data_IF_422789715695
#
_entry.id   IF_422789715695
#
_cell.length_a   1.000
_cell.length_b   1.000
_cell.length_c   1.000
_cell.angle_alpha   90.00
_cell.angle_beta   90.00
_cell.angle_gamma   90.00
#
_symmetry.space_group_name_H-M   'P 1'
#
loop_
_entity.id
_entity.type
_entity.pdbx_description
1 polymer ?
#
# COMPACT_ATOMS: atom_id res chain seq x y z
N UNK A 1 18.31 23.13 -2.65
CA UNK A 1 18.49 21.95 -1.28
C UNK A 1 17.58 21.18 -1.84
N UNK A 2 18.60 19.59 -2.50
CA UNK A 2 18.26 18.72 -2.82
C UNK A 2 17.18 18.17 -1.53
N UNK A 3 15.98 18.06 -1.78
CA UNK A 3 15.01 17.38 -0.73
C UNK A 3 15.29 15.85 -0.76
N UNK A 4 15.70 15.56 0.69
CA UNK A 4 15.87 13.66 0.56
C UNK A 4 14.88 13.43 0.02
N UNK A 5 15.22 12.61 -0.90
CA UNK A 5 14.04 11.49 -1.61
C UNK A 5 13.81 9.98 -0.26
N UNK A 6 12.81 9.86 -0.37
CA UNK A 6 12.59 9.21 0.87
C UNK A 6 12.99 7.50 0.55
N UNK A 7 13.32 6.79 1.20
CA UNK A 7 13.74 5.14 1.35
C UNK A 7 12.48 4.63 0.79
N UNK A 8 12.33 3.85 -0.16
CA UNK A 8 11.51 3.15 -1.11
C UNK A 8 11.85 1.94 -1.28
N UNK A 9 10.75 0.95 -0.22
CA UNK A 9 10.54 -0.53 0.37
C UNK A 9 9.67 -0.97 0.13
N UNK A 10 9.59 -1.72 -1.08
CA UNK A 10 8.89 -3.08 -1.40
C UNK A 10 8.73 -3.85 -0.74
N UNK A 11 7.32 -4.11 -0.05
CA UNK A 11 7.17 -5.42 1.05
C UNK A 11 6.17 -5.82 0.51
N UNK A 12 6.24 -7.61 0.38
CA UNK A 12 5.18 -8.51 -0.51
C UNK A 12 5.46 -9.92 0.55
N UNK A 13 4.36 -10.17 0.39
CA UNK A 13 4.25 -11.60 1.25
C UNK A 13 4.15 -12.77 -0.20
N UNK A 14 5.03 -13.94 -1.03
CA UNK A 14 4.68 -14.42 -2.36
C UNK A 14 4.63 -15.84 -2.06
N UNK A 15 3.81 -16.72 -2.47
CA UNK A 15 4.10 -18.26 -2.87
C UNK A 15 5.29 -18.56 -3.34
N UNK A 16 6.29 -19.64 -2.68
CA UNK A 16 7.54 -20.31 -3.12
C UNK A 16 7.34 -20.68 -4.29
N UNK A 17 6.29 -21.35 -4.74
CA UNK A 17 6.57 -22.31 -5.76
C UNK A 17 5.80 -21.44 -7.63
N UNK A 18 5.21 -20.43 -7.18
CA UNK A 18 4.48 -19.70 -8.72
C UNK A 18 4.22 -18.37 -7.82
N UNK A 19 4.88 -17.59 -7.39
CA UNK A 19 4.88 -16.18 -6.51
C UNK A 19 3.66 -15.58 -6.59
N UNK A 20 2.61 -16.72 -6.37
CA UNK A 20 1.32 -16.04 -6.23
C UNK A 20 1.19 -14.86 -5.23
N UNK A 21 0.50 -13.52 -5.12
CA UNK A 21 0.52 -12.62 -4.09
C UNK A 21 -0.82 -12.80 -3.91
N UNK A 22 -1.88 -12.68 -4.45
CA UNK A 22 -3.26 -12.89 -4.41
C UNK A 22 -4.38 -13.61 -5.25
N UNK A 23 -5.26 -14.10 -4.66
CA UNK A 23 -6.32 -14.76 -5.55
C UNK A 23 -7.66 -14.11 -5.00
N UNK A 24 -8.72 -13.67 -6.61
CA UNK A 24 -10.09 -13.19 -6.26
C UNK A 24 -10.28 -12.50 -5.35
N UNK A 25 -9.38 -11.47 -5.15
CA UNK A 25 -9.19 -9.84 -4.53
C UNK A 25 -9.08 -10.46 -3.18
N UNK A 26 -7.96 -11.82 -2.58
CA UNK A 26 -7.75 -12.35 -1.27
C UNK A 26 -6.38 -12.39 -1.25
N UNK A 27 -5.81 -12.92 -0.01
CA UNK A 27 -4.49 -13.18 0.32
C UNK A 27 -5.18 -15.27 0.14
N UNK A 28 -4.11 -15.53 -0.56
CA UNK A 28 -5.14 -17.63 -0.48
C UNK A 28 -4.40 -17.83 0.89
N UNK A 29 -3.89 -17.22 2.07
CA UNK A 29 -3.70 -17.71 2.74
C UNK A 29 -4.19 -16.83 3.93
N UNK A 30 -4.11 -17.29 5.52
CA UNK A 30 -4.55 -16.40 6.32
C UNK A 30 -3.10 -16.93 7.67
N UNK A 31 -2.36 -15.65 7.71
CA UNK A 31 -1.36 -15.74 8.82
C UNK A 31 -1.17 -14.45 9.30
N UNK A 32 -1.59 -14.67 10.72
CA UNK A 32 -1.93 -13.71 11.88
C UNK A 32 -0.34 -13.32 11.40
N UNK A 33 0.67 -14.08 11.77
CA UNK A 33 2.00 -13.39 12.25
C UNK A 33 2.62 -12.60 10.84
N UNK A 34 2.20 -12.94 9.92
CA UNK A 34 2.83 -12.32 8.72
C UNK A 34 2.06 -10.68 8.52
N UNK A 35 0.81 -10.69 8.49
CA UNK A 35 -0.17 -9.55 9.04
C UNK A 35 0.78 -8.39 10.24
N UNK A 36 0.38 -9.42 11.41
CA UNK A 36 1.71 -8.61 12.41
C UNK A 36 2.83 -8.13 12.59
N UNK A 37 3.49 -8.78 11.58
CA UNK A 37 4.89 -8.23 10.77
C UNK A 37 4.97 -7.21 9.86
N UNK A 38 3.62 -7.21 9.18
CA UNK A 38 3.45 -5.97 7.78
C UNK A 38 2.86 -5.16 8.91
N UNK A 39 2.16 -4.72 9.69
CA UNK A 39 1.71 -3.72 10.90
C UNK A 39 2.82 -3.07 11.59
N UNK A 40 3.88 -4.20 11.95
CA UNK A 40 4.87 -3.71 12.88
C UNK A 40 5.97 -2.82 12.00
N UNK A 41 6.04 -3.22 10.40
CA UNK A 41 6.89 -2.69 9.94
C UNK A 41 6.61 -1.53 9.25
N UNK A 42 4.93 -1.41 8.79
CA UNK A 42 4.83 -0.26 7.78
C UNK A 42 3.81 1.36 8.78
N UNK A 43 3.76 0.91 9.57
CA UNK A 43 3.16 1.78 10.56
C UNK A 43 3.57 2.94 10.80
N UNK A 44 3.10 4.24 10.76
CA UNK A 44 3.44 5.17 10.62
C UNK A 44 4.30 5.92 9.31
N UNK A 45 4.35 5.01 8.99
CA UNK A 45 4.79 5.38 7.33
C UNK A 45 3.90 5.15 6.13
N UNK A 46 4.16 6.36 5.07
CA UNK A 46 3.26 6.17 3.89
C UNK A 46 3.21 4.89 3.31
N UNK A 47 2.06 4.01 2.94
CA UNK A 47 2.00 2.89 2.20
C UNK A 47 1.05 3.15 1.08
N UNK A 48 1.98 2.82 -0.53
CA UNK A 48 1.40 3.10 -1.53
C UNK A 48 1.19 1.68 -2.19
N UNK A 49 0.14 1.48 -3.03
CA UNK A 49 -0.67 0.54 -3.29
C UNK A 49 -1.55 1.26 -4.47
N UNK A 50 -2.06 -0.15 -5.29
CA UNK A 50 -2.89 -0.14 -6.61
C UNK A 50 -4.26 -0.04 -5.90
N UNK A 51 -5.43 0.57 -6.69
CA UNK A 51 -6.62 0.63 -6.24
C UNK A 51 -7.39 -1.03 -6.03
N UNK A 52 -7.19 -1.89 -6.79
CA UNK A 52 -7.54 -3.07 -6.53
C UNK A 52 -7.01 -3.79 -4.75
N UNK A 53 -5.85 -3.47 -4.89
CA UNK A 53 -5.39 -3.81 -3.25
C UNK A 53 -5.90 -2.89 -2.42
N UNK A 54 -6.34 -1.73 -2.16
CA UNK A 54 -7.04 -0.64 -1.16
C UNK A 54 -8.34 -1.52 -1.54
N UNK A 55 -9.12 -1.59 -2.63
CA UNK A 55 -10.74 -1.95 -2.39
C UNK A 55 -10.67 -3.72 -1.77
N UNK A 56 -9.37 -4.45 -1.99
CA UNK A 56 -9.41 -5.92 -0.97
C UNK A 56 -9.00 -5.41 0.74
N UNK A 57 -8.21 -4.46 1.15
CA UNK A 57 -8.12 -4.14 2.29
C UNK A 57 -9.58 -3.67 3.02
N UNK A 58 -10.24 -2.66 2.25
CA UNK A 58 -11.46 -2.27 2.80
C UNK A 58 -12.45 -3.44 2.82
N UNK A 59 -12.31 -4.81 2.10
CA UNK A 59 -13.56 -5.84 2.00
C UNK A 59 -12.84 -6.54 3.26
N UNK A 60 -11.83 -6.79 3.21
CA UNK A 60 -11.06 -7.78 4.50
C UNK A 60 -10.74 -7.17 5.63
N UNK A 61 -10.64 -5.59 6.08
CA UNK A 61 -10.19 -5.03 7.77
C UNK A 61 -11.50 -4.13 7.65
N UNK A 62 -12.79 -3.82 6.57
CA UNK A 62 -13.73 -3.08 6.92
C UNK A 62 -13.30 -1.09 6.97
N UNK A 63 -12.47 -1.08 6.47
CA UNK A 63 -11.65 0.62 6.51
C UNK A 63 -10.25 0.27 6.11
N UNK A 64 -9.88 1.29 5.90
CA UNK A 64 -8.55 1.88 5.42
C UNK A 64 -7.47 1.38 6.37
N UNK A 65 -6.53 1.19 6.48
CA UNK A 65 -5.67 0.50 7.39
C UNK A 65 -4.84 2.03 8.42
N UNK A 66 -5.12 1.90 9.72
CA UNK A 66 -4.93 2.81 10.49
C UNK A 66 -3.61 3.15 10.99
N UNK A 67 -3.24 4.86 11.58
CA UNK A 67 -1.93 5.51 11.76
C UNK A 67 -1.00 4.99 10.31
N UNK A 68 -1.89 5.40 8.88
CA UNK A 68 -0.77 5.53 8.01
C UNK A 68 -1.28 5.89 7.33
N UNK A 69 -0.26 7.03 6.01
CA UNK A 69 -1.05 7.53 4.69
C UNK A 69 -1.43 6.45 3.73
N UNK A 70 -2.33 6.23 3.63
CA UNK A 70 -2.70 5.26 2.55
C UNK A 70 -2.96 6.32 0.96
N UNK A 71 -1.88 5.81 0.37
CA UNK A 71 -1.66 6.30 -0.58
C UNK A 71 -1.73 5.36 -2.22
N UNK A 72 -2.87 5.82 -2.80
CA UNK A 72 -3.56 4.83 -3.83
C UNK A 72 -3.57 5.26 -5.33
N UNK A 73 -2.81 4.40 -5.86
CA UNK A 73 -2.96 4.64 -7.47
C UNK A 73 -4.52 4.39 -8.07
N UNK A 74 -4.78 5.53 -8.78
CA UNK A 74 -6.13 5.36 -9.11
C UNK A 74 -6.37 6.52 -10.26
N UNK A 75 -6.60 6.33 -11.50
CA UNK A 75 -7.57 7.77 -12.35
C UNK A 75 -8.92 7.41 -12.24
N UNK A 76 -9.63 7.02 -11.46
CA UNK A 76 -11.06 7.10 -11.09
C UNK A 76 -11.41 7.56 -9.45
N UNK A 77 -12.82 8.25 -9.41
CA UNK A 77 -12.49 9.09 -8.31
C UNK A 77 -13.35 8.13 -7.05
N UNK A 78 -13.61 8.96 -5.98
CA UNK A 78 -14.56 8.02 -5.03
C UNK A 78 -13.55 7.16 -4.18
N UNK A 79 -12.38 7.37 -3.62
CA UNK A 79 -11.34 6.52 -2.80
C UNK A 79 -10.89 7.81 -1.67
N UNK A 80 -10.80 8.98 -2.03
CA UNK A 80 -10.73 9.77 -1.98
C UNK A 80 -11.28 10.55 -0.45
N UNK A 81 -12.57 9.95 -0.33
CA UNK A 81 -13.73 10.22 1.04
C UNK A 81 -12.98 9.77 2.29
N UNK A 82 -12.31 8.59 1.78
CA UNK A 82 -11.93 7.81 3.16
C UNK A 82 -10.61 8.84 3.62
N UNK A 83 -10.77 9.02 5.67
CA UNK A 83 -9.98 9.69 6.23
C UNK A 83 -8.75 8.95 6.13
N UNK A 84 -7.68 9.44 5.89
CA UNK A 84 -6.14 9.05 5.99
C UNK A 84 -5.67 8.27 4.46
N UNK A 85 -6.89 8.54 4.09
CA UNK A 85 -6.33 8.07 1.84
C UNK A 85 -6.04 9.20 0.90
N UNK A 86 -5.16 9.05 0.71
CA UNK A 86 -4.52 9.86 -0.40
C UNK A 86 -4.57 9.60 -2.11
N UNK A 87 -5.74 9.51 -3.05
CA UNK A 87 -5.06 9.39 -4.50
C UNK A 87 -4.61 10.17 -5.58
N UNK A 88 -3.37 9.39 -6.16
CA UNK A 88 -2.84 9.52 -7.41
C UNK A 88 -2.94 9.04 -8.31
N UNK A 89 -2.83 9.54 -10.06
CA UNK A 89 -3.11 9.07 -11.44
C UNK A 89 -1.52 8.37 -11.46
N UNK A 90 -1.04 8.47 -11.30
CA UNK A 90 1.08 7.93 -11.40
C UNK A 90 1.45 8.25 -9.85
N UNK A 91 2.94 7.15 -10.41
CA UNK A 91 3.88 7.16 -9.15
C UNK A 91 4.34 8.63 -8.74
N UNK A 92 5.04 9.12 -9.96
CA UNK A 92 5.50 10.45 -10.02
C UNK A 92 4.99 11.66 -8.62
N UNK A 93 3.77 11.49 -8.83
CA UNK A 93 2.55 12.17 -8.30
C UNK A 93 2.66 11.77 -6.74
N UNK A 94 2.52 10.39 -6.81
CA UNK A 94 2.48 10.00 -5.27
C UNK A 94 3.70 9.69 -4.33
N UNK A 95 4.65 9.98 -5.09
CA UNK A 95 6.19 9.93 -4.29
C UNK A 95 6.53 11.59 -3.94
N UNK A 96 6.30 12.37 -4.91
CA UNK A 96 6.16 13.82 -5.10
C UNK A 96 5.63 14.03 -3.57
N UNK A 97 4.53 13.48 -3.47
CA UNK A 97 3.38 13.63 -2.66
C UNK A 97 4.15 13.07 -0.77
N UNK A 98 5.19 12.11 -0.70
CA UNK A 98 5.38 11.74 0.43
C UNK A 98 7.12 12.02 0.37
N UNK A 99 7.31 13.11 -0.57
CA UNK A 99 8.90 13.28 -0.38
C UNK A 99 9.45 14.15 0.84
N UNK A 100 8.68 14.35 1.78
CA UNK A 100 9.37 14.61 3.28
C UNK A 100 9.35 13.55 4.11
N UNK A 101 8.59 12.35 3.78
CA UNK A 101 8.68 10.99 4.51
C UNK A 101 10.35 10.70 4.99
N UNK A 102 10.48 10.01 5.58
CA UNK A 102 11.94 8.98 6.06
C UNK A 102 12.28 8.17 5.08
N UNK A 103 10.70 7.35 5.07
CA UNK A 103 10.12 6.27 3.88
C UNK A 103 8.96 5.97 3.51
N UNK A 104 8.88 5.57 2.49
CA UNK A 104 7.75 4.54 1.48
C UNK A 104 7.41 3.22 1.55
N UNK A 105 6.39 2.65 2.22
CA UNK A 105 6.09 1.06 1.93
C UNK A 105 5.32 0.89 0.34
N UNK A 106 5.74 0.56 -0.31
CA UNK A 106 4.84 -0.33 -2.00
C UNK A 106 4.58 -1.66 -1.58
N UNK A 107 3.16 -1.62 -0.84
CA UNK A 107 2.14 -2.47 -0.65
C UNK A 107 1.51 -3.28 -1.87
N UNK A 108 1.83 -3.64 -2.91
CA UNK A 108 1.35 -4.03 -4.48
C UNK A 108 0.07 -3.34 -4.68
N UNK A 109 -0.72 -4.04 -5.51
CA UNK A 109 -0.49 -5.14 -6.24
C UNK A 109 0.28 -5.60 -7.63
N UNK A 110 -0.03 -7.05 -8.10
CA UNK A 110 0.82 -7.25 -9.33
C UNK A 110 1.15 -6.11 -10.32
N UNK A 111 0.10 -4.57 -10.46
CA UNK A 111 0.42 -3.68 -11.42
C UNK A 111 1.30 -2.87 -10.87
N UNK A 112 1.59 -2.32 -9.34
CA UNK A 112 2.64 -1.58 -8.97
C UNK A 112 3.63 -2.11 -8.72
N UNK A 113 3.97 -3.55 -8.22
CA UNK A 113 5.20 -3.71 -8.40
C UNK A 113 6.24 -4.09 -9.65
#
# INVERSE_FOLDING_TARGET
>A
MAGNRPEIVIIAALAQDNRVIGVDKDLPWHIPEDLKRFKQLTTGFPLLMGRKTFESLLHQFGGPLPNRRNVVLTSKSGLGEYEGVETYENIGAALAAVGEAERIFIGGGGNIY
#
